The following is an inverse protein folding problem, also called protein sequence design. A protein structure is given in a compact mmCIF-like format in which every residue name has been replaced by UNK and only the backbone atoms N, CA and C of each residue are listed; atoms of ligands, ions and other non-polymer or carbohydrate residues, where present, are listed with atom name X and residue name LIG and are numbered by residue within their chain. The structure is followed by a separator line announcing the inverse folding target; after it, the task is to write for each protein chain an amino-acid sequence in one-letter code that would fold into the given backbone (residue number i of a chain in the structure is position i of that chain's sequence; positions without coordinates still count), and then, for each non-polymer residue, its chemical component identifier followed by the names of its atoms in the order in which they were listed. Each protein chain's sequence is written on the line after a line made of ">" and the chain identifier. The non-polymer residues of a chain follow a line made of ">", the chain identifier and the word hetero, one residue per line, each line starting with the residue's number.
data_IF_925006961751
#
_entry.id   IF_925006961751
#
_cell.length_a   1.000
_cell.length_b   1.000
_cell.length_c   1.000
_cell.angle_alpha   90.00
_cell.angle_beta   90.00
_cell.angle_gamma   90.00
#
_symmetry.space_group_name_H-M   'P 1'
#
loop_
_entity.id
_entity.type
_entity.pdbx_description
1 polymer ?
#
# COMPACT_ATOMS: atom_id res chain seq x y z
N UNK A 1 22.94 -10.78 1.42
CA UNK A 1 22.24 -10.37 -0.12
C UNK A 1 21.16 -9.62 0.76
N UNK A 2 20.50 -8.88 1.48
CA UNK A 2 19.47 -9.34 1.76
C UNK A 2 17.92 -7.81 2.35
N UNK A 3 19.03 -7.33 3.43
CA UNK A 3 18.00 -6.20 3.75
C UNK A 3 18.12 -4.79 2.98
N UNK A 4 18.59 -4.36 2.02
CA UNK A 4 18.98 -3.38 1.46
C UNK A 4 17.31 -3.82 -0.15
N UNK A 5 17.46 -5.04 -0.47
CA UNK A 5 16.32 -5.45 -1.32
C UNK A 5 15.03 -5.55 -0.72
N UNK A 6 14.90 -5.57 0.50
CA UNK A 6 14.03 -5.81 1.70
C UNK A 6 13.54 -4.40 1.22
N UNK A 7 14.07 -2.99 2.04
CA UNK A 7 13.19 -1.61 1.68
C UNK A 7 13.04 -1.19 1.03
N UNK A 8 14.19 -1.72 0.02
CA UNK A 8 13.57 -1.24 -1.72
C UNK A 8 12.33 -1.42 -2.39
N UNK A 9 12.17 -2.92 -1.77
CA UNK A 9 10.94 -3.52 -2.33
C UNK A 9 9.53 -2.78 -1.11
N UNK A 10 9.55 -2.53 -0.39
CA UNK A 10 9.12 -1.99 0.42
C UNK A 10 8.69 -0.65 0.23
N UNK A 11 9.46 0.37 0.03
CA UNK A 11 9.48 1.59 -0.45
C UNK A 11 8.41 1.50 -2.02
N UNK A 12 9.49 0.54 -2.84
CA UNK A 12 8.32 0.85 -4.05
C UNK A 12 6.84 0.10 -3.81
N UNK A 13 6.66 -0.56 -2.90
CA UNK A 13 4.89 -1.12 -2.78
C UNK A 13 4.19 0.26 -2.09
N UNK A 14 5.21 1.20 -1.02
CA UNK A 14 4.60 1.80 -0.77
C UNK A 14 3.94 3.09 -1.86
N UNK A 15 4.93 3.63 -2.56
CA UNK A 15 4.46 4.33 -3.84
C UNK A 15 3.56 3.99 -4.66
N UNK A 16 3.29 2.39 -4.81
CA UNK A 16 2.44 2.12 -5.95
C UNK A 16 1.39 2.50 -5.15
N UNK A 17 0.97 1.98 -4.25
CA UNK A 17 -0.28 1.92 -3.56
C UNK A 17 -1.09 3.78 -3.01
N UNK A 18 0.34 4.31 -2.73
CA UNK A 18 -0.09 6.04 -2.70
C UNK A 18 -0.87 6.52 -4.57
N UNK A 19 -0.23 6.14 -5.38
CA UNK A 19 -0.55 6.35 -6.54
C UNK A 19 -2.12 5.66 -7.09
N UNK A 20 -1.82 4.47 -7.04
CA UNK A 20 -2.98 3.50 -7.49
C UNK A 20 -4.35 4.69 -6.21
N UNK A 21 -4.40 4.10 -5.42
CA UNK A 21 -5.28 5.25 -4.20
C UNK A 21 -5.51 6.39 -5.29
N UNK A 22 -4.84 7.21 -5.05
CA UNK A 22 -4.97 8.52 -6.14
C UNK A 22 -5.68 8.66 -7.38
N UNK A 23 -5.42 7.64 -8.45
CA UNK A 23 -6.04 7.12 -9.62
C UNK A 23 -7.51 6.82 -9.22
N UNK A 24 -8.07 6.06 -8.53
CA UNK A 24 -9.36 5.92 -7.91
C UNK A 24 -9.96 6.63 -7.31
N UNK A 25 -9.67 7.87 -6.66
CA UNK A 25 -10.17 8.53 -6.24
C UNK A 25 -10.39 10.11 -7.49
N UNK A 26 -9.50 10.09 -8.23
CA UNK A 26 -9.69 10.74 -9.77
C UNK A 26 -11.01 9.92 -10.63
N UNK A 27 -11.67 8.57 -9.97
CA UNK A 27 -12.23 7.53 -11.00
C UNK A 27 -11.45 6.93 -12.25
N UNK A 28 -9.71 7.36 -12.04
CA UNK A 28 -9.33 6.03 -12.81
C UNK A 28 -8.95 4.76 -12.55
N UNK A 29 -9.96 4.48 -12.62
CA UNK A 29 -10.07 2.56 -12.63
C UNK A 29 -9.28 1.80 -13.35
N UNK A 30 -8.63 2.40 -14.26
CA UNK A 30 -7.71 1.66 -15.44
C UNK A 30 -6.94 0.28 -14.85
N UNK A 31 -5.99 0.66 -13.81
CA UNK A 31 -4.96 -0.25 -13.16
C UNK A 31 -6.30 -1.49 -12.17
N UNK A 32 -7.25 -1.24 -12.10
CA UNK A 32 -7.62 -1.96 -10.99
C UNK A 32 -8.30 -3.48 -12.23
N UNK A 33 -8.15 -4.50 -11.15
CA UNK A 33 -8.64 -6.05 -12.41
C UNK A 33 -10.22 -5.25 -12.94
N UNK A 34 -10.29 -5.98 -13.94
CA UNK A 34 -11.51 -6.05 -14.68
C UNK A 34 -12.83 -6.26 -13.57
N UNK A 35 -13.17 -7.53 -12.72
CA UNK A 35 -14.04 -7.51 -11.49
C UNK A 35 -14.14 -6.55 -10.54
N UNK A 36 -12.90 -5.40 -10.77
CA UNK A 36 -13.19 -4.23 -9.69
C UNK A 36 -13.88 -2.60 -10.16
N UNK A 37 -13.88 -2.58 -11.41
CA UNK A 37 -13.93 -2.08 -12.68
C UNK A 37 -15.28 -1.35 -12.47
N UNK A 38 -16.25 -0.14 -11.92
CA UNK A 38 -17.41 0.43 -11.56
C UNK A 38 -17.77 0.42 -10.37
N UNK A 39 -18.48 0.03 -9.14
CA UNK A 39 -18.76 0.12 -7.56
C UNK A 39 -17.39 -0.25 -6.82
N UNK A 40 -16.19 -1.07 -7.65
CA UNK A 40 -15.32 -1.64 -7.14
C UNK A 40 -14.19 -1.03 -6.60
N UNK A 41 -14.16 0.63 -7.04
CA UNK A 41 -13.31 1.60 -6.89
C UNK A 41 -13.06 1.82 -5.50
N UNK A 42 -14.49 2.07 -4.81
CA UNK A 42 -14.58 2.37 -3.75
C UNK A 42 -13.62 1.45 -2.74
N UNK A 43 -14.18 -0.03 -2.60
CA UNK A 43 -13.87 -1.49 -2.23
C UNK A 43 -12.15 -1.57 -2.06
N UNK A 44 -11.51 -0.88 -3.27
CA UNK A 44 -10.25 -1.38 -3.51
C UNK A 44 -9.41 -0.31 -2.74
N UNK A 45 -9.72 0.99 -2.95
CA UNK A 45 -9.15 2.20 -2.22
C UNK A 45 -9.12 1.52 -0.91
N UNK A 46 -10.39 1.11 -0.18
CA UNK A 46 -10.13 1.20 1.00
C UNK A 46 -9.39 0.00 1.40
N UNK A 47 -9.31 -1.75 1.06
CA UNK A 47 -8.68 -2.22 0.78
C UNK A 47 -6.53 -1.56 0.70
N UNK A 48 -6.30 -1.14 -0.03
CA UNK A 48 -4.91 -0.60 0.05
C UNK A 48 -4.49 0.30 0.99
N UNK A 49 -5.38 1.44 1.46
CA UNK A 49 -5.58 2.52 2.66
C UNK A 49 -4.70 1.30 3.77
N UNK A 50 -5.91 0.07 3.88
CA UNK A 50 -5.44 -1.15 5.01
C UNK A 50 -4.51 -1.36 4.87
N UNK A 51 -3.74 -1.54 3.50
CA UNK A 51 -2.63 -1.86 3.66
C UNK A 51 -1.37 -1.05 4.16
N UNK A 52 -1.48 0.26 4.18
CA UNK A 52 -0.70 1.13 4.30
C UNK A 52 -0.62 1.63 5.49
N UNK A 53 -1.62 1.33 6.40
CA UNK A 53 -1.47 1.19 7.88
C UNK A 53 -0.57 -0.03 8.58
N UNK A 54 -1.12 -0.89 8.07
CA UNK A 54 -0.74 -2.74 8.43
C UNK A 54 1.01 -2.19 8.18
N UNK A 55 1.17 -1.57 6.87
CA UNK A 55 3.06 -1.22 6.58
C UNK A 55 3.27 -0.33 8.08
N UNK A 56 3.15 0.94 8.05
CA UNK A 56 3.19 1.65 9.36
C UNK A 56 3.03 1.08 10.50
N UNK A 57 2.31 -0.27 11.08
CA UNK A 57 2.20 -0.56 12.32
C UNK A 57 3.91 -1.85 11.95
N UNK A 58 4.08 -2.37 11.20
CA UNK A 58 5.46 -2.90 11.11
C UNK A 58 6.59 -2.16 10.92
N UNK A 59 6.68 -0.91 10.39
CA UNK A 59 7.71 -0.25 10.33
C UNK A 59 7.69 0.50 11.85
N UNK A 60 6.84 0.96 12.60
CA UNK A 60 6.70 1.34 13.89
C UNK A 60 7.53 0.43 15.21
N UNK A 61 6.76 -1.08 14.59
CA UNK A 61 7.89 -2.25 15.61
C UNK A 61 8.82 -2.42 15.11
N UNK A 62 9.68 -2.14 13.67
CA UNK A 62 10.95 -2.11 13.16
C UNK A 62 11.58 -0.82 14.14
N UNK A 63 10.86 0.28 14.44
CA UNK A 63 11.33 1.32 14.90
C UNK A 63 11.64 1.35 16.45
N UNK A 64 11.43 0.52 17.02
CA UNK A 64 11.80 0.29 18.87
C UNK A 64 12.39 -0.63 18.76
N UNK A 65 13.99 -0.40 19.39
CA UNK A 65 15.15 -0.85 19.98
C UNK A 65 14.52 -0.91 21.37
N UNK A 66 14.43 -2.19 21.74
CA UNK A 66 14.37 -2.53 23.29
C UNK A 66 13.19 -2.49 23.92
N UNK A 67 12.82 -3.53 24.43
CA UNK A 67 11.74 -3.65 25.24
C UNK A 67 12.22 -4.98 26.21
N UNK A 68 13.60 -4.65 27.02
CA UNK A 68 14.38 -5.06 28.00
C UNK A 68 13.68 -4.45 29.24
#
# INVERSE_FOLDING_TARGET
>A
MDEQDGDARWERLRGWLHETIEQIERGDLGRLPPEFAGEGGPVARTAYETVLIAMEVVEGKRRIPGRE
#
